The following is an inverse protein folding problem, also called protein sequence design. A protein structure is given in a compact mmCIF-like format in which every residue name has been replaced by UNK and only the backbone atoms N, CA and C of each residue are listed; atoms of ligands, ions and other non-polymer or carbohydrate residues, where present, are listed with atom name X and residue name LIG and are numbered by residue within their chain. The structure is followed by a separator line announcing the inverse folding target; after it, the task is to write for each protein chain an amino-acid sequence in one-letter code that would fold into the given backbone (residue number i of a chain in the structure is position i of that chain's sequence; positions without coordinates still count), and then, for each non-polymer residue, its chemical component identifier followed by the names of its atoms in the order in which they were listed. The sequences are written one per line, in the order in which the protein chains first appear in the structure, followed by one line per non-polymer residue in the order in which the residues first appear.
data_IF_612805451405
#
_entry.id   IF_612805451405
#
_cell.length_a   1.000
_cell.length_b   1.000
_cell.length_c   1.000
_cell.angle_alpha   90.00
_cell.angle_beta   90.00
_cell.angle_gamma   90.00
#
_symmetry.space_group_name_H-M   'P 1'
#
loop_
_entity.id
_entity.type
_entity.pdbx_description
1 polymer ?
#
# COMPACT_ATOMS: atom_id res chain seq x y z
N UNK A 1 -24.50 -22.08 14.58
CA UNK A 1 -24.37 -20.39 15.10
C UNK A 1 -23.76 -19.89 13.75
N UNK A 2 -24.24 -19.26 12.85
CA UNK A 2 -24.17 -18.47 11.58
C UNK A 2 -23.10 -17.30 12.06
N UNK A 3 -22.28 -17.25 11.39
CA UNK A 3 -21.62 -16.05 11.31
C UNK A 3 -22.38 -14.93 9.92
N UNK A 4 -22.42 -13.67 10.62
CA UNK A 4 -22.38 -12.75 9.78
C UNK A 4 -21.38 -11.62 10.43
N UNK A 5 -21.00 -11.16 10.04
CA UNK A 5 -19.81 -9.95 9.95
C UNK A 5 -19.58 -9.28 9.10
N UNK A 6 -20.44 -8.92 8.10
CA UNK A 6 -19.86 -7.70 6.72
C UNK A 6 -19.68 -6.36 7.49
N UNK A 7 -18.29 -6.56 6.68
CA UNK A 7 -17.73 -5.18 6.51
C UNK A 7 -17.67 -4.34 5.25
N UNK A 8 -17.94 -3.45 4.92
CA UNK A 8 -17.18 -2.64 3.51
C UNK A 8 -17.38 -1.08 3.86
N UNK A 9 -16.90 -0.69 2.92
CA UNK A 9 -15.75 0.92 3.56
C UNK A 9 -16.67 1.63 3.57
N UNK A 10 -16.35 3.28 3.39
CA UNK A 10 -15.21 4.21 2.70
C UNK A 10 -15.07 5.13 3.54
N UNK A 11 -14.07 6.24 3.65
CA UNK A 11 -13.88 7.44 3.30
C UNK A 11 -13.56 9.03 4.56
N UNK A 12 -12.18 8.89 3.90
CA UNK A 12 -12.02 10.57 4.91
C UNK A 12 -12.91 12.15 3.81
N UNK A 13 -13.26 13.02 4.57
CA UNK A 13 -13.58 14.15 4.20
C UNK A 13 -12.94 15.03 3.10
N UNK A 14 -13.86 15.27 2.00
CA UNK A 14 -13.40 16.84 1.61
C UNK A 14 -14.85 17.60 1.68
N UNK A 15 -15.64 18.45 2.30
CA UNK A 15 -16.07 19.84 2.03
C UNK A 15 -17.67 18.96 0.60
N UNK A 16 -18.87 19.62 1.52
CA UNK A 16 -20.14 20.55 1.07
C UNK A 16 -21.50 19.36 1.50
N UNK A 17 -22.63 20.00 2.47
CA UNK A 17 -23.91 19.77 2.76
C UNK A 17 -24.37 18.74 3.26
N UNK A 18 -24.34 19.15 4.68
CA UNK A 18 -25.75 18.77 5.57
C UNK A 18 -26.30 18.13 5.49
N UNK A 19 -26.63 16.83 6.28
CA UNK A 19 -27.31 16.63 7.34
C UNK A 19 -27.41 15.33 8.30
N UNK A 20 -27.06 15.03 9.16
CA UNK A 20 -27.10 14.11 9.90
C UNK A 20 -28.01 14.20 10.82
N UNK A 21 -28.66 12.89 10.50
CA UNK A 21 -30.18 12.54 11.30
C UNK A 21 -29.79 11.15 11.45
N UNK A 22 -29.25 10.59 13.06
CA UNK A 22 -29.19 9.44 13.10
C UNK A 22 -30.02 9.30 14.70
N UNK A 23 -30.67 9.00 15.12
CA UNK A 23 -31.54 8.72 15.69
C UNK A 23 -30.89 7.03 16.23
N UNK A 24 -30.66 6.54 17.48
CA UNK A 24 -31.59 5.75 18.28
C UNK A 24 -31.09 5.95 19.70
N UNK A 25 -32.48 5.68 20.31
CA UNK A 25 -32.75 5.25 21.53
C UNK A 25 -32.27 5.25 23.07
N UNK A 26 -33.03 6.57 23.73
CA UNK A 26 -33.47 6.07 25.61
C UNK A 26 -32.24 5.36 26.78
N UNK A 27 -32.47 5.65 27.78
CA UNK A 27 -33.05 6.39 28.52
C UNK A 27 -32.30 6.80 30.09
N UNK A 28 -32.65 8.05 30.99
CA UNK A 28 -32.28 8.23 32.10
C UNK A 28 -31.08 9.07 32.52
N UNK A 29 -31.33 10.16 33.43
CA UNK A 29 -32.07 10.74 34.18
C UNK A 29 -32.09 11.94 34.90
N UNK A 30 -32.21 12.97 35.31
CA UNK A 30 -32.54 13.99 36.56
C UNK A 30 -30.63 15.23 36.31
N UNK A 31 -31.26 16.42 36.01
CA UNK A 31 -31.29 17.51 37.65
C UNK A 31 -29.91 17.97 37.16
N UNK A 32 -29.65 19.33 37.01
CA UNK A 32 -30.27 20.80 37.39
C UNK A 32 -29.55 21.86 37.05
N UNK A 33 -30.44 22.78 36.87
CA UNK A 33 -30.43 24.42 36.67
C UNK A 33 -29.27 25.16 36.87
N UNK A 34 -28.44 25.81 36.61
CA UNK A 34 -27.83 26.58 37.00
C UNK A 34 -27.41 27.63 35.21
N UNK A 35 -27.79 28.68 35.22
CA UNK A 35 -28.08 30.30 35.38
C UNK A 35 -26.74 31.11 35.53
N UNK A 36 -26.99 32.38 34.85
CA UNK A 36 -26.73 33.65 34.92
C UNK A 36 -24.84 33.66 34.03
N UNK A 37 -24.82 34.34 33.17
CA UNK A 37 -24.59 35.62 31.94
C UNK A 37 -23.49 35.99 32.98
N UNK A 38 -23.11 37.46 31.95
CA UNK A 38 -21.81 37.47 32.28
C UNK A 38 -20.85 39.21 32.47
N UNK A 39 -19.88 39.50 32.96
CA UNK A 39 -19.48 40.42 32.99
C UNK A 39 -17.84 40.40 33.36
N UNK A 40 -16.67 40.83 33.53
CA UNK A 40 -16.90 43.10 32.99
C UNK A 40 -15.33 42.93 32.71
N UNK A 41 -14.75 43.62 31.45
CA UNK A 41 -13.82 44.41 31.37
C UNK A 41 -12.65 44.52 32.66
N UNK A 42 -11.64 44.89 31.98
CA UNK A 42 -10.08 45.10 32.37
C UNK A 42 -9.00 45.33 31.94
N UNK A 43 -9.42 46.50 30.99
CA UNK A 43 -8.71 47.21 30.60
C UNK A 43 -7.00 47.26 31.09
N UNK A 44 -6.30 47.55 31.25
CA UNK A 44 -4.75 47.78 31.90
C UNK A 44 -3.63 47.69 30.37
N UNK A 45 -4.06 49.20 30.08
CA UNK A 45 -2.76 49.66 29.68
C UNK A 45 -1.55 50.52 30.38
N UNK A 46 -0.14 49.06 29.93
CA UNK A 46 1.18 49.86 30.13
C UNK A 46 1.86 49.82 28.73
N UNK A 47 2.49 50.95 29.08
CA UNK A 47 3.49 51.31 28.18
C UNK A 47 4.99 51.15 28.45
N UNK A 48 5.97 50.08 27.60
CA UNK A 48 7.02 50.17 27.81
C UNK A 48 8.13 50.07 26.99
N UNK A 49 8.19 51.28 26.41
CA UNK A 49 9.32 51.08 25.04
C UNK A 49 10.44 50.09 25.42
N UNK A 50 11.11 50.45 24.17
CA UNK A 50 11.87 48.99 23.75
C UNK A 50 13.40 48.36 23.78
N UNK A 51 14.00 47.08 24.02
CA UNK A 51 14.88 46.71 24.46
C UNK A 51 15.37 45.32 24.09
N UNK A 52 16.02 44.72 23.42
CA UNK A 52 16.77 43.53 23.06
C UNK A 52 16.11 41.93 23.35
N UNK A 53 15.94 41.41 22.36
CA UNK A 53 17.01 40.29 21.93
C UNK A 53 16.08 39.36 20.87
N UNK A 54 16.85 39.91 20.13
CA UNK A 54 16.48 38.65 18.97
C UNK A 54 17.09 37.48 18.73
N UNK A 55 16.36 36.64 19.55
CA UNK A 55 16.02 34.90 19.68
C UNK A 55 16.24 34.48 18.56
N UNK A 56 16.96 34.37 17.76
CA UNK A 56 17.24 33.41 16.59
C UNK A 56 16.22 32.06 16.90
N UNK A 57 15.53 31.96 16.83
CA UNK A 57 14.18 30.71 16.52
C UNK A 57 14.75 29.96 15.51
N UNK A 58 15.79 29.57 15.19
CA UNK A 58 15.72 28.02 14.23
C UNK A 58 14.26 27.16 14.39
N UNK A 59 13.74 26.73 13.29
CA UNK A 59 12.88 26.29 12.86
C UNK A 59 13.37 24.45 13.74
N UNK A 60 12.70 24.30 14.40
CA UNK A 60 12.88 22.59 15.14
C UNK A 60 12.75 21.98 14.08
N UNK A 61 13.80 21.77 13.24
CA UNK A 61 13.36 20.23 12.18
C UNK A 61 12.97 19.36 13.41
N UNK A 62 11.38 19.27 13.05
CA UNK A 62 11.12 17.97 13.63
C UNK A 62 11.32 16.71 12.80
N UNK A 63 12.45 16.01 13.56
CA UNK A 63 12.74 14.92 12.97
C UNK A 63 11.61 13.88 13.44
N UNK A 64 10.88 13.13 12.49
CA UNK A 64 9.69 12.53 12.59
C UNK A 64 10.41 11.33 13.29
N UNK A 65 9.38 10.62 14.22
CA UNK A 65 9.81 10.01 15.46
C UNK A 65 10.07 8.54 14.89
N UNK A 66 11.23 8.19 13.99
CA UNK A 66 11.21 6.53 13.75
C UNK A 66 11.47 6.04 14.96
N UNK A 67 9.72 5.44 14.89
CA UNK A 67 9.82 3.88 15.72
C UNK A 67 10.63 3.20 14.52
N UNK A 68 11.46 2.71 15.45
CA UNK A 68 12.51 1.07 14.93
C UNK A 68 11.54 0.59 15.80
N UNK A 69 10.24 -0.24 14.78
CA UNK A 69 9.65 -1.36 15.55
C UNK A 69 10.97 -2.59 14.52
N UNK A 70 11.24 -3.42 14.98
CA UNK A 70 12.39 -4.05 14.57
C UNK A 70 11.04 -4.88 13.57
N UNK A 71 11.33 -4.50 12.28
CA UNK A 71 10.64 -5.54 11.42
C UNK A 71 11.10 -6.42 10.94
N UNK A 72 10.44 -7.80 10.85
CA UNK A 72 11.32 -9.24 10.88
C UNK A 72 11.54 -9.51 9.78
N UNK A 73 10.40 -8.65 8.64
CA UNK A 73 10.93 -8.90 6.99
C UNK A 73 12.12 -7.73 6.43
N UNK A 74 12.63 -6.52 7.59
CA UNK A 74 13.25 -6.15 6.65
C UNK A 74 14.97 -6.58 6.42
N UNK A 75 15.52 -6.18 5.52
CA UNK A 75 16.85 -6.62 5.16
C UNK A 75 16.72 -8.33 5.02
N UNK A 76 15.68 -8.44 4.12
CA UNK A 76 15.51 -10.23 3.83
C UNK A 76 15.52 -9.93 2.33
N UNK A 77 15.90 -11.11 1.90
CA UNK A 77 15.71 -11.81 0.28
C UNK A 77 14.54 -12.84 0.59
N UNK A 78 13.47 -12.89 -0.36
CA UNK A 78 12.59 -13.94 -0.71
C UNK A 78 12.46 -14.59 -1.74
N UNK A 79 12.04 -15.63 -1.60
CA UNK A 79 11.50 -16.18 -3.06
C UNK A 79 10.08 -16.20 -3.07
N UNK A 80 9.68 -15.66 -3.89
CA UNK A 80 7.87 -14.97 -4.09
C UNK A 80 7.45 -15.94 -5.16
N UNK A 81 6.68 -16.84 -5.05
CA UNK A 81 6.18 -18.14 -5.90
C UNK A 81 4.62 -17.83 -5.98
N UNK A 82 4.24 -17.32 -7.41
CA UNK A 82 3.22 -16.74 -7.61
C UNK A 82 2.42 -17.90 -8.62
N UNK A 83 1.07 -18.11 -7.98
CA UNK A 83 0.26 -19.10 -8.16
C UNK A 83 -1.24 -18.35 -8.44
N UNK A 84 -1.27 -18.06 -10.29
CA UNK A 84 -2.17 -17.38 -11.08
C UNK A 84 -2.92 -18.31 -11.94
N UNK A 85 -3.62 -18.63 -11.20
CA UNK A 85 -4.16 -19.64 -12.50
C UNK A 85 -3.82 -21.01 -12.41
N UNK A 86 -3.50 -21.55 -14.12
CA UNK A 86 -2.34 -22.84 -13.98
C UNK A 86 -1.27 -22.11 -14.53
N UNK A 87 -0.66 -20.89 -14.47
CA UNK A 87 0.49 -20.47 -14.54
C UNK A 87 1.45 -19.97 -13.25
N UNK A 88 2.44 -20.47 -13.48
CA UNK A 88 3.22 -20.86 -12.15
C UNK A 88 4.25 -19.82 -12.45
N UNK A 89 4.87 -18.34 -11.48
CA UNK A 89 6.13 -17.86 -11.59
C UNK A 89 6.64 -17.81 -10.29
N UNK A 90 7.89 -17.68 -10.44
CA UNK A 90 9.13 -17.65 -9.42
C UNK A 90 9.66 -16.54 -9.52
N UNK A 91 9.72 -14.89 -8.46
CA UNK A 91 10.51 -14.01 -8.37
C UNK A 91 10.98 -14.04 -6.96
N UNK A 92 12.49 -13.56 -6.87
CA UNK A 92 13.22 -12.82 -6.43
C UNK A 92 12.94 -11.92 -6.06
N UNK A 93 12.88 -11.21 -4.48
CA UNK A 93 12.35 -10.02 -3.87
C UNK A 93 13.33 -9.91 -2.87
N UNK A 94 13.36 -8.41 -2.70
CA UNK A 94 14.27 -7.85 -1.36
C UNK A 94 13.17 -7.31 -0.41
N UNK A 95 13.09 -7.42 0.36
CA UNK A 95 12.33 -6.26 1.47
C UNK A 95 13.00 -4.93 1.98
N UNK A 96 12.88 -3.92 1.45
CA UNK A 96 13.82 -2.56 1.96
C UNK A 96 13.66 -2.13 3.59
N UNK A 97 14.08 -1.50 4.30
CA UNK A 97 13.46 -0.86 5.61
C UNK A 97 13.30 0.20 5.15
N UNK A 98 12.62 0.43 4.19
CA UNK A 98 11.52 2.22 3.39
C UNK A 98 10.50 1.61 3.06
N UNK A 99 9.95 0.07 3.41
CA UNK A 99 8.82 -0.39 2.90
C UNK A 99 8.90 -0.26 1.53
N UNK A 100 9.50 -0.25 0.76
CA UNK A 100 10.00 -0.23 -0.53
C UNK A 100 10.40 -2.36 -1.24
N UNK A 101 9.98 -2.48 -2.37
CA UNK A 101 10.74 -3.92 -2.94
C UNK A 101 11.12 -3.90 -3.87
N UNK A 102 12.47 -4.35 -3.59
CA UNK A 102 13.08 -4.53 -4.69
C UNK A 102 13.25 -5.97 -5.58
N UNK A 103 12.90 -5.71 -6.95
CA UNK A 103 12.56 -7.22 -7.68
C UNK A 103 13.83 -7.47 -8.41
N UNK A 104 14.14 -8.65 -8.24
CA UNK A 104 14.94 -9.76 -8.77
C UNK A 104 14.78 -10.35 -10.03
N UNK A 105 15.51 -11.36 -9.78
CA UNK A 105 15.36 -12.66 -10.96
C UNK A 105 13.56 -12.80 -11.05
N UNK A 106 13.00 -13.24 -12.15
CA UNK A 106 12.32 -14.10 -12.76
C UNK A 106 12.28 -15.07 -13.04
N UNK A 107 11.25 -16.47 -13.15
CA UNK A 107 11.40 -17.21 -14.07
C UNK A 107 9.64 -17.16 -14.89
N UNK A 108 9.16 -16.65 -14.96
CA UNK A 108 7.93 -15.17 -15.09
C UNK A 108 8.07 -14.61 -16.51
N UNK A 109 7.26 -13.80 -16.87
CA UNK A 109 7.07 -13.07 -17.89
C UNK A 109 8.38 -11.64 -17.54
N UNK A 110 8.70 -11.35 -18.24
CA UNK A 110 10.18 -10.32 -18.07
C UNK A 110 9.66 -9.07 -18.20
N UNK A 111 9.62 -8.62 -17.29
CA UNK A 111 9.12 -7.04 -17.33
C UNK A 111 10.26 -6.03 -17.30
N UNK A 112 9.77 -4.92 -17.90
CA UNK A 112 10.48 -3.83 -18.24
C UNK A 112 11.08 -2.71 -16.98
N UNK A 113 10.22 -2.68 -16.09
CA UNK A 113 9.72 -1.89 -15.18
C UNK A 113 9.38 -2.44 -13.72
N UNK A 114 9.57 -2.57 -12.36
CA UNK A 114 9.01 -2.77 -11.29
C UNK A 114 9.05 -2.19 -10.00
N UNK A 115 7.78 -2.21 -9.65
CA UNK A 115 8.22 -1.19 -7.91
C UNK A 115 7.30 -1.74 -7.30
N UNK A 116 7.40 -1.63 -5.92
CA UNK A 116 6.69 -2.09 -4.87
C UNK A 116 6.34 -1.31 -3.48
N UNK A 117 5.32 -1.56 -2.90
CA UNK A 117 5.39 -1.15 -1.43
C UNK A 117 5.02 -2.54 -0.50
N UNK A 118 5.34 -2.44 0.63
CA UNK A 118 5.21 -3.83 1.63
C UNK A 118 4.92 -3.53 3.33
N UNK A 119 3.98 -3.91 3.85
CA UNK A 119 3.86 -3.79 5.35
C UNK A 119 3.42 -4.85 5.53
N UNK A 120 3.99 -5.07 7.50
CA UNK A 120 3.83 -6.08 8.05
C UNK A 120 3.14 -5.43 9.02
N UNK A 121 2.24 -6.38 9.79
CA UNK A 121 1.33 -5.87 11.27
C UNK A 121 1.97 -6.63 12.32
N UNK A 122 1.99 -6.72 13.49
CA UNK A 122 3.00 -7.64 13.96
C UNK A 122 1.68 -8.15 15.29
N UNK A 123 0.92 -7.49 15.44
CA UNK A 123 -0.12 -7.78 16.62
C UNK A 123 -1.06 -8.57 15.81
N UNK A 124 -1.52 -8.72 14.40
CA UNK A 124 -1.80 -9.60 13.45
C UNK A 124 -1.82 -10.67 12.76
N UNK A 125 -0.12 -10.20 12.99
CA UNK A 125 0.86 -11.11 11.59
C UNK A 125 0.32 -11.43 10.04
N UNK A 126 -0.27 -10.08 9.51
CA UNK A 126 -0.61 -9.74 8.54
C UNK A 126 0.10 -9.10 7.87
N UNK A 127 0.66 -9.78 6.26
CA UNK A 127 1.22 -9.22 5.56
C UNK A 127 0.89 -8.36 4.36
N UNK A 128 0.92 -7.42 4.15
CA UNK A 128 0.46 -6.77 2.91
C UNK A 128 1.65 -6.26 1.73
N UNK A 129 1.55 -6.58 0.70
CA UNK A 129 2.85 -6.03 -0.46
C UNK A 129 1.65 -5.58 -1.96
N UNK A 130 2.13 -4.33 -2.55
CA UNK A 130 1.58 -4.36 -3.52
C UNK A 130 2.96 -4.16 -4.90
N UNK A 131 3.04 -4.99 -5.35
CA UNK A 131 3.47 -4.81 -6.68
C UNK A 131 3.26 -4.27 -8.13
N UNK A 132 3.95 -3.54 -8.59
CA UNK A 132 3.31 -2.21 -9.63
C UNK A 132 4.28 -3.30 -10.80
N UNK A 133 4.42 -4.01 -11.99
CA UNK A 133 5.29 -4.07 -13.44
C UNK A 133 4.67 -3.53 -14.66
N UNK A 134 5.81 -3.24 -15.07
CA UNK A 134 5.81 -2.76 -16.44
C UNK A 134 6.37 -3.70 -17.33
N UNK A 135 5.26 -3.89 -19.24
CA UNK A 135 5.12 -5.34 -19.79
C UNK A 135 5.40 -4.65 -21.19
N UNK A 136 6.28 -4.76 -21.94
CA UNK A 136 6.30 -4.38 -23.30
C UNK A 136 5.84 -5.50 -23.87
N UNK A 137 5.09 -5.16 -24.62
CA UNK A 137 4.48 -6.19 -26.37
C UNK A 137 4.36 -5.48 -27.38
N UNK A 138 4.54 -6.36 -28.16
CA UNK A 138 4.53 -6.40 -29.89
C UNK A 138 6.08 -6.60 -30.11
N UNK A 139 6.16 -7.03 -31.83
CA UNK A 139 7.74 -7.13 -32.11
C UNK A 139 8.01 -5.27 -32.79
N UNK A 140 9.10 -5.01 -32.25
CA UNK A 140 9.88 -4.21 -33.51
C UNK A 140 10.01 -4.95 -33.98
N UNK A 141 9.03 -4.51 -35.22
CA UNK A 141 9.54 -5.15 -36.30
C UNK A 141 11.38 -4.45 -37.14
N UNK A 142 12.16 -5.23 -36.25
CA UNK A 142 13.48 -4.47 -36.91
C UNK A 142 13.43 -4.61 -39.00
N UNK A 143 13.37 -3.34 -39.23
CA UNK A 143 13.41 -2.99 -40.48
C UNK A 143 15.44 -3.77 -40.75
N UNK A 144 15.39 -4.97 -41.43
CA UNK A 144 16.74 -5.41 -41.66
C UNK A 144 16.47 -6.99 -42.50
N UNK A 145 16.61 -7.54 -43.07
CA UNK A 145 16.73 -8.50 -44.04
C UNK A 145 16.71 -9.94 -43.44
N UNK A 146 15.58 -10.42 -43.78
CA UNK A 146 15.05 -11.97 -44.54
C UNK A 146 13.68 -12.58 -44.83
N UNK A 147 13.70 -12.72 -45.93
CA UNK A 147 12.41 -12.75 -46.78
C UNK A 147 10.88 -13.22 -45.71
N UNK A 148 10.04 -12.30 -46.24
CA UNK A 148 8.51 -12.62 -45.43
C UNK A 148 8.04 -14.16 -46.65
N UNK A 149 8.18 -15.39 -46.36
CA UNK A 149 7.15 -16.30 -46.96
C UNK A 149 6.17 -15.95 -46.20
N UNK A 150 5.07 -15.28 -46.86
CA UNK A 150 3.71 -15.57 -47.02
C UNK A 150 3.17 -16.33 -46.12
N UNK A 151 2.94 -16.08 -45.02
CA UNK A 151 2.00 -16.60 -43.68
C UNK A 151 1.52 -15.20 -43.36
N UNK A 152 0.04 -14.64 -43.44
CA UNK A 152 -0.50 -14.08 -42.61
C UNK A 152 -0.10 -12.54 -42.08
N UNK A 153 -0.15 -11.37 -42.99
CA UNK A 153 -0.16 -9.96 -42.88
C UNK A 153 -1.57 -9.65 -42.17
N UNK A 154 -1.74 -10.00 -41.46
CA UNK A 154 -3.01 -9.33 -39.92
C UNK A 154 -2.28 -9.98 -38.77
N UNK A 155 -1.35 -10.68 -38.34
CA UNK A 155 -0.70 -10.92 -37.02
C UNK A 155 0.79 -9.44 -37.27
N UNK A 156 0.86 -8.78 -37.83
CA UNK A 156 1.48 -8.08 -37.78
C UNK A 156 1.25 -6.31 -37.42
N UNK A 157 0.15 -6.12 -37.62
CA UNK A 157 -0.73 -4.89 -37.02
C UNK A 157 -1.30 -4.68 -35.42
N UNK A 158 -0.75 -6.00 -34.46
CA UNK A 158 -0.77 -5.20 -32.99
C UNK A 158 0.71 -4.63 -32.95
N UNK A 159 0.85 -3.12 -33.02
CA UNK A 159 1.94 -2.55 -32.57
C UNK A 159 2.61 -2.17 -31.40
N UNK A 160 3.69 -1.82 -31.34
CA UNK A 160 4.07 -1.85 -29.49
C UNK A 160 3.58 -1.31 -28.70
N UNK A 161 2.91 -1.74 -28.02
CA UNK A 161 2.44 -1.39 -26.53
C UNK A 161 3.11 -2.07 -25.35
N UNK A 162 3.11 -0.87 -24.46
CA UNK A 162 3.36 -1.19 -23.29
C UNK A 162 1.99 -1.05 -22.09
N UNK A 163 2.20 -2.39 -21.35
CA UNK A 163 0.96 -2.05 -20.50
C UNK A 163 1.81 -2.34 -18.72
N UNK A 164 0.65 -1.62 -17.36
CA UNK A 164 1.45 -2.32 -16.30
C UNK A 164 0.28 -2.88 -15.72
N UNK A 165 0.70 -4.21 -15.05
CA UNK A 165 0.13 -5.03 -13.59
C UNK A 165 0.27 -4.46 -12.26
N UNK A 166 -0.66 -4.33 -11.90
CA UNK A 166 -0.78 -4.23 -10.07
C UNK A 166 -1.31 -5.43 -9.84
N UNK A 167 -0.52 -6.23 -8.64
CA UNK A 167 -0.97 -6.92 -7.89
C UNK A 167 -1.20 -6.39 -6.47
N UNK A 168 -1.81 -7.14 -5.85
CA UNK A 168 -2.33 -7.10 -4.23
C UNK A 168 -2.09 -8.27 -3.40
N UNK A 169 -1.11 -8.74 -2.77
CA UNK A 169 -0.69 -9.84 -2.23
C UNK A 169 -0.87 -9.21 -0.71
N UNK A 170 -2.10 -10.41 -0.15
CA UNK A 170 -2.29 -10.03 1.23
C UNK A 170 -2.79 -11.85 1.67
N UNK A 171 -1.39 -11.54 2.78
CA UNK A 171 -1.35 -13.38 3.61
C UNK A 171 -0.90 -12.76 5.14
N UNK A 172 -1.28 -14.56 5.66
CA UNK A 172 -0.60 -14.48 7.04
C UNK A 172 0.93 -14.79 7.04
N UNK A 173 1.57 -14.34 7.90
CA UNK A 173 3.04 -15.04 8.38
C UNK A 173 3.40 -15.97 9.36
N UNK A 174 4.12 -16.66 8.96
CA UNK A 174 4.55 -18.12 9.73
C UNK A 174 5.56 -18.20 9.93
N UNK A 175 6.47 -18.74 10.67
CA UNK A 175 8.00 -19.32 11.09
C UNK A 175 7.89 -20.67 11.17
N UNK A 176 9.08 -21.23 10.54
CA UNK A 176 8.77 -22.52 10.69
C UNK A 176 10.50 -23.14 10.53
N UNK A 177 11.03 -23.58 12.00
CA UNK A 177 11.82 -24.25 12.19
C UNK A 177 12.78 -22.31 11.92
N UNK A 178 12.64 -21.65 11.89
CA UNK A 178 13.45 -20.18 12.05
C UNK A 178 13.75 -19.55 10.87
N UNK A 179 12.94 -20.32 9.51
CA UNK A 179 12.25 -19.89 8.22
C UNK A 179 11.16 -19.04 8.07
N UNK A 180 10.96 -17.70 7.70
CA UNK A 180 9.69 -16.76 8.17
C UNK A 180 9.31 -17.27 6.40
N UNK A 181 7.87 -17.60 6.63
CA UNK A 181 7.20 -18.16 5.45
C UNK A 181 5.80 -17.26 5.49
N UNK A 182 5.66 -16.76 3.91
CA UNK A 182 4.52 -16.14 4.32
C UNK A 182 3.20 -16.70 3.05
N UNK A 183 1.87 -17.04 3.20
CA UNK A 183 0.87 -17.44 2.09
C UNK A 183 -0.23 -16.76 2.50
N UNK A 184 -0.37 -16.28 1.42
CA UNK A 184 -2.10 -16.00 0.85
C UNK A 184 -2.43 -15.77 -0.42
N UNK A 185 -3.20 -14.90 -0.67
CA UNK A 185 -3.89 -14.79 -1.56
C UNK A 185 -3.64 -13.44 -2.53
N UNK A 186 -3.78 -13.25 -4.29
CA UNK A 186 -3.11 -12.64 -4.89
C UNK A 186 -4.50 -11.96 -5.62
N UNK A 187 -4.46 -10.29 -5.49
CA UNK A 187 -5.86 -9.48 -6.10
C UNK A 187 -5.11 -8.84 -7.06
N UNK A 188 -6.31 -8.72 -8.22
CA UNK A 188 -6.11 -7.57 -8.99
C UNK A 188 -6.89 -6.50 -8.69
N UNK A 189 -6.42 -5.50 -8.24
CA UNK A 189 -6.59 -3.85 -8.21
C UNK A 189 -6.81 -3.47 -9.44
N UNK A 190 -8.12 -3.17 -9.76
CA UNK A 190 -8.71 -1.99 -11.02
C UNK A 190 -9.25 -1.68 -10.75
N UNK A 191 -9.98 -0.05 -11.03
CA UNK A 191 -10.97 0.88 -11.13
C UNK A 191 -12.28 0.25 -11.38
N UNK A 192 -11.85 -0.50 -12.39
CA UNK A 192 -13.24 -0.99 -13.16
C UNK A 192 -13.89 -2.17 -12.48
N UNK A 193 -12.96 -2.91 -12.27
CA UNK A 193 -13.35 -4.82 -11.98
C UNK A 193 -13.19 -4.66 -10.77
N UNK A 194 -12.51 -3.82 -9.69
CA UNK A 194 -12.64 -3.32 -8.45
C UNK A 194 -11.17 -4.41 -7.88
N UNK A 195 -11.37 -5.01 -6.48
CA UNK A 195 -10.86 -5.81 -5.53
C UNK A 195 -10.95 -7.31 -5.95
N UNK A 196 -10.37 -7.87 -6.77
CA UNK A 196 -10.93 -9.24 -7.64
C UNK A 196 -9.82 -10.28 -7.32
N UNK A 197 -9.79 -11.73 -6.59
CA UNK A 197 -8.88 -12.57 -5.93
C UNK A 197 -8.49 -13.32 -7.27
N UNK A 198 -7.05 -13.16 -7.73
CA UNK A 198 -6.87 -14.19 -9.13
C UNK A 198 -5.97 -15.20 -8.75
N UNK A 199 -5.36 -15.27 -7.66
CA UNK A 199 -4.86 -16.27 -7.26
C UNK A 199 -4.05 -16.34 -5.94
N UNK A 200 -3.00 -17.32 -5.70
CA UNK A 200 -2.24 -17.48 -4.70
C UNK A 200 -0.85 -17.06 -4.03
N UNK A 201 -0.02 -17.02 -3.46
CA UNK A 201 1.62 -16.83 -3.28
C UNK A 201 2.10 -17.94 -2.21
N UNK A 202 3.05 -18.04 -2.07
CA UNK A 202 4.12 -18.21 -1.11
C UNK A 202 5.00 -17.21 -1.12
N UNK A 203 5.74 -17.09 -0.12
CA UNK A 203 6.79 -16.15 -0.10
C UNK A 203 7.93 -16.95 1.27
N UNK A 204 9.13 -17.14 0.68
CA UNK A 204 9.80 -18.41 1.69
C UNK A 204 11.64 -17.31 1.86
N UNK A 205 11.40 -16.89 2.64
CA UNK A 205 13.11 -16.45 3.31
C UNK A 205 14.34 -17.39 2.62
N UNK A 206 14.93 -16.86 1.62
CA UNK A 206 16.35 -17.72 1.30
C UNK A 206 17.25 -17.07 1.91
N UNK A 207 17.75 -16.82 2.83
CA UNK A 207 18.49 -16.62 3.30
C UNK A 207 19.80 -16.60 2.98
N UNK A 208 20.41 -15.89 2.11
CA UNK A 208 21.92 -16.25 2.32
C UNK A 208 22.75 -15.67 2.85
N UNK A 209 22.73 -17.08 3.36
CA UNK A 209 23.95 -17.20 4.39
C UNK A 209 25.75 -16.86 4.19
#
# INVERSE_FOLDING_TARGET
DVFDGRWFWIASKNHCNHSIIACNETVESLSSHISMKPSLIGTWAFASSPGALQQIYAPAQSRPPQRLVSNIFTEKYFQLEELEDKETATTEIFLNPDETVTLGKTDGPLHTKGRGIWRYHPKSKSFEMKLRRTFDSGKKSSKGDFHVSQMGAEAERMGEFAYEVERRFVGDVTEVGGTLAVSGSIHLVDETLGDEKVGFFNMIDTRKN
#
